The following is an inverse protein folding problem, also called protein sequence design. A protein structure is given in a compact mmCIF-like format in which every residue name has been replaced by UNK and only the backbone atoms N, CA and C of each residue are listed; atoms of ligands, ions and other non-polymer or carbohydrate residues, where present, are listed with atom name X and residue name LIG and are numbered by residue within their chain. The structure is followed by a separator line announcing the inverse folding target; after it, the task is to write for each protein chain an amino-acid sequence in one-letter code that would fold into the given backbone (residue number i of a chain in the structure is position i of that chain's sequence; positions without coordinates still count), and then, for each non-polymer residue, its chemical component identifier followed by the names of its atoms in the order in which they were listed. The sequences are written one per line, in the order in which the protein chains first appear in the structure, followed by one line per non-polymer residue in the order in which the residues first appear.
data_IF_815672483745
#
_entry.id   IF_815672483745
#
_cell.length_a   1.000
_cell.length_b   1.000
_cell.length_c   1.000
_cell.angle_alpha   90.00
_cell.angle_beta   90.00
_cell.angle_gamma   90.00
#
_symmetry.space_group_name_H-M   'P 1'
#
loop_
_entity.id
_entity.type
_entity.pdbx_description
1 polymer ?
#
# COMPACT_ATOMS: atom_id res chain seq x y z
N UNK A 1 5.40 2.31 9.73
CA UNK A 1 5.11 1.35 9.62
C UNK A 1 5.28 -0.06 11.41
N UNK A 2 6.44 0.05 11.38
CA UNK A 2 6.80 -1.20 12.49
C UNK A 2 5.71 -0.56 13.96
N UNK A 3 5.80 0.67 14.98
CA UNK A 3 4.74 0.86 15.88
C UNK A 3 3.24 0.29 15.90
N UNK A 4 2.84 0.89 14.30
CA UNK A 4 1.10 0.35 14.09
C UNK A 4 1.27 -1.50 14.19
N UNK A 5 2.19 -2.10 13.72
CA UNK A 5 2.40 -3.52 13.88
C UNK A 5 1.64 -4.00 15.01
N UNK A 6 2.93 -3.27 15.87
CA UNK A 6 2.81 -3.85 17.21
C UNK A 6 1.85 -3.71 18.33
N UNK A 7 1.32 -2.20 17.77
CA UNK A 7 -0.55 -1.57 18.20
C UNK A 7 -1.30 -2.66 18.14
N UNK A 8 -0.93 -3.21 16.70
CA UNK A 8 -1.95 -3.69 16.32
C UNK A 8 -2.16 -5.43 16.84
N UNK A 9 -1.28 -5.95 17.11
CA UNK A 9 -1.05 -7.42 17.78
C UNK A 9 -1.43 -8.30 16.59
N UNK A 10 -2.67 -9.03 16.87
CA UNK A 10 -2.69 -10.22 16.02
C UNK A 10 -4.44 -9.80 15.04
N UNK A 11 -4.46 -8.62 14.88
CA UNK A 11 -5.44 -7.96 14.23
C UNK A 11 -4.81 -7.21 12.74
N UNK A 12 -5.63 -7.24 12.32
CA UNK A 12 -4.86 -6.16 10.59
C UNK A 12 -4.94 -5.15 11.02
N UNK A 13 -3.76 -4.75 10.07
CA UNK A 13 -3.62 -3.23 10.27
C UNK A 13 -3.56 -2.87 8.69
N UNK A 14 -3.94 -1.75 8.06
CA UNK A 14 -3.19 -1.01 6.70
C UNK A 14 -3.12 0.51 6.26
N UNK A 15 -3.13 0.52 5.38
CA UNK A 15 -3.55 2.21 5.15
C UNK A 15 -2.76 1.95 3.30
N UNK A 16 -2.73 3.37 2.86
CA UNK A 16 -2.48 3.97 1.61
C UNK A 16 -0.73 4.08 1.81
N UNK A 17 0.02 4.17 0.21
CA UNK A 17 1.30 4.31 0.26
C UNK A 17 1.01 5.74 -0.66
N UNK A 18 1.82 6.83 0.02
CA UNK A 18 2.36 7.76 -1.16
C UNK A 18 4.05 7.98 -1.27
N UNK A 19 4.34 8.13 -2.29
CA UNK A 19 5.33 7.57 -2.84
C UNK A 19 6.23 8.66 -3.87
N UNK A 20 7.56 9.13 -3.84
CA UNK A 20 8.34 9.46 -4.94
C UNK A 20 8.38 8.82 -5.75
N UNK A 21 8.65 9.17 -7.28
CA UNK A 21 9.19 8.22 -8.16
C UNK A 21 10.29 9.26 -8.76
N UNK A 22 11.38 7.85 -8.22
CA UNK A 22 13.01 8.21 -8.70
C UNK A 22 13.59 8.20 -9.69
N UNK A 23 12.64 7.25 -10.96
CA UNK A 23 12.95 6.69 -12.14
C UNK A 23 12.81 5.34 -11.97
N UNK A 24 13.34 4.67 -13.06
CA UNK A 24 13.50 3.20 -13.04
C UNK A 24 12.59 2.30 -12.50
N UNK A 25 11.22 2.73 -12.26
CA UNK A 25 10.44 1.75 -11.63
C UNK A 25 10.64 1.79 -10.38
N UNK A 26 11.59 2.67 -9.92
CA UNK A 26 11.75 2.90 -8.36
C UNK A 26 11.13 4.08 -7.90
N UNK A 27 10.30 3.65 -6.20
CA UNK A 27 9.43 4.45 -6.05
C UNK A 27 9.93 4.18 -4.38
N UNK A 28 10.26 5.79 -3.93
CA UNK A 28 10.56 5.80 -1.96
C UNK A 28 9.39 6.11 -1.92
N UNK A 29 8.88 4.76 -0.69
CA UNK A 29 7.69 5.27 -0.06
C UNK A 29 8.02 6.68 1.19
N UNK A 30 7.27 7.96 0.67
CA UNK A 30 7.27 8.79 1.48
C UNK A 30 6.33 9.21 2.55
N UNK A 31 5.01 8.92 2.45
CA UNK A 31 4.26 8.80 3.55
C UNK A 31 3.83 7.21 3.81
N UNK A 32 2.98 7.04 4.63
CA UNK A 32 1.62 5.94 4.97
C UNK A 32 1.16 6.29 5.73
N UNK A 33 -0.47 6.10 5.44
CA UNK A 33 -1.55 5.75 6.42
C UNK A 33 -2.10 5.08 7.48
N UNK A 34 -2.53 4.79 8.40
CA UNK A 34 -2.50 3.64 9.30
C UNK A 34 -4.44 3.82 9.68
N UNK A 35 -5.03 2.98 8.98
CA UNK A 35 -6.33 2.59 9.35
C UNK A 35 -6.62 0.90 9.80
N UNK A 36 -7.42 1.30 11.27
CA UNK A 36 -7.58 0.12 12.08
C UNK A 36 -8.98 -0.65 12.12
N UNK A 37 -9.48 -0.47 10.41
CA UNK A 37 -10.61 -1.06 10.55
C UNK A 37 -10.56 -2.21 9.26
N UNK A 38 -10.81 -3.58 9.41
CA UNK A 38 -10.66 -4.41 8.97
C UNK A 38 -11.89 -5.05 8.10
N UNK A 39 -12.40 -4.31 6.89
CA UNK A 39 -12.80 -5.62 6.11
C UNK A 39 -12.22 -4.82 4.55
N UNK A 40 -11.07 -6.24 3.96
CA UNK A 40 -10.65 -5.94 2.48
C UNK A 40 -11.78 -5.19 1.67
N UNK A 41 -12.62 -5.56 1.37
CA UNK A 41 -13.72 -4.98 0.36
C UNK A 41 -14.33 -2.88 0.75
N UNK A 42 -13.80 -2.27 1.70
CA UNK A 42 -14.30 -1.56 2.50
C UNK A 42 -12.83 -0.29 2.17
N UNK A 43 -11.78 -0.30 1.66
CA UNK A 43 -10.73 0.35 1.48
C UNK A 43 -10.62 1.59 0.39
N UNK A 44 -11.18 1.12 -0.62
CA UNK A 44 -11.64 1.62 -2.03
C UNK A 44 -12.16 2.55 -1.94
N UNK A 45 -13.87 1.73 -0.51
CA UNK A 45 -14.76 2.68 -0.64
C UNK A 45 -14.81 3.63 0.60
N UNK A 46 -13.59 4.33 1.44
CA UNK A 46 -13.73 4.82 2.38
C UNK A 46 -12.49 6.23 2.30
N UNK A 47 -12.25 5.72 0.67
CA UNK A 47 -11.59 6.94 0.26
C UNK A 47 -11.57 8.52 1.45
N UNK A 48 -12.32 8.27 2.04
CA UNK A 48 -12.81 9.87 3.22
C UNK A 48 -11.70 9.50 4.24
N UNK A 49 -11.66 8.56 4.73
CA UNK A 49 -10.74 8.54 6.10
C UNK A 49 -9.17 8.57 5.12
N UNK A 50 -8.60 8.81 4.19
CA UNK A 50 -7.63 8.71 3.29
C UNK A 50 -7.16 9.82 2.75
N UNK A 51 -8.91 11.03 2.45
CA UNK A 51 -8.58 12.09 1.66
C UNK A 51 -7.22 13.16 2.56
N UNK A 52 -7.89 12.86 3.70
CA UNK A 52 -7.15 14.23 4.39
C UNK A 52 -5.34 13.76 4.39
N UNK A 53 -4.89 12.61 3.99
CA UNK A 53 -3.67 12.23 4.15
C UNK A 53 -3.19 12.66 2.79
N UNK A 54 -3.81 12.28 1.79
CA UNK A 54 -3.70 12.39 0.22
C UNK A 54 -3.67 14.03 -0.31
N UNK A 55 -4.64 14.75 0.28
CA UNK A 55 -4.79 15.99 0.25
C UNK A 55 -3.26 17.05 1.07
N UNK A 56 -2.89 16.59 2.16
CA UNK A 56 -1.67 17.16 2.99
C UNK A 56 -0.32 16.68 2.27
N UNK A 57 0.01 15.40 1.59
CA UNK A 57 0.50 15.06 0.98
C UNK A 57 1.01 15.76 -0.15
N UNK A 58 -0.30 15.96 -0.77
CA UNK A 58 0.08 16.88 -2.38
C UNK A 58 -0.42 18.05 -1.76
N UNK A 59 -0.10 18.98 -1.24
CA UNK A 59 -0.12 19.96 -1.03
C UNK A 59 1.27 20.14 -0.36
N UNK A 60 2.20 19.36 0.40
CA UNK A 60 3.47 19.37 0.85
C UNK A 60 4.20 19.60 -0.18
N UNK A 61 4.23 18.30 -0.92
CA UNK A 61 4.54 17.97 -2.64
C UNK A 61 4.66 19.27 -4.09
N UNK A 62 3.78 20.16 -3.12
CA UNK A 62 3.55 20.81 -4.75
C UNK A 62 3.13 20.94 -5.58
N UNK A 63 2.25 19.82 -4.99
CA UNK A 63 1.20 19.22 -6.27
C UNK A 63 1.78 18.37 -7.68
N UNK A 64 2.96 18.22 -7.54
CA UNK A 64 3.69 17.40 -8.92
C UNK A 64 3.37 15.88 -8.83
N UNK A 65 2.38 15.52 -9.06
CA UNK A 65 1.80 14.70 -9.56
C UNK A 65 2.38 13.51 -10.72
N UNK A 66 3.45 13.90 -11.45
CA UNK A 66 4.30 13.03 -11.87
C UNK A 66 5.39 12.82 -11.27
N UNK A 67 6.04 13.28 -9.70
CA UNK A 67 6.94 12.38 -8.65
C UNK A 67 6.61 12.42 -7.50
N UNK A 68 5.36 12.05 -7.23
CA UNK A 68 4.74 12.54 -5.95
C UNK A 68 3.15 12.18 -6.16
N UNK A 69 2.84 10.63 -5.78
CA UNK A 69 1.61 9.78 -6.32
C UNK A 69 1.31 8.59 -4.90
N UNK A 70 -0.03 8.56 -5.13
CA UNK A 70 -0.45 7.23 -4.86
C UNK A 70 0.15 6.03 -5.59
N UNK A 71 0.99 5.26 -4.76
CA UNK A 71 1.42 3.91 -5.35
C UNK A 71 0.71 2.77 -5.05
N UNK A 72 0.05 2.63 -3.67
CA UNK A 72 -0.21 1.49 -3.40
C UNK A 72 -1.01 1.67 -2.30
N UNK A 73 -0.94 0.34 -1.91
CA UNK A 73 -1.97 -0.30 -0.29
C UNK A 73 -0.90 -0.99 0.40
N UNK A 74 -1.11 -0.91 1.37
CA UNK A 74 -0.21 -2.11 2.83
C UNK A 74 -1.16 -2.40 3.42
N UNK A 75 -0.91 -3.87 4.11
CA UNK A 75 -1.42 -4.53 5.42
C UNK A 75 -0.75 -5.39 6.28
N UNK A 76 -1.12 -5.81 7.10
CA UNK A 76 -0.34 -6.84 7.78
C UNK A 76 -1.22 -8.45 7.60
N UNK A 77 -0.74 -9.36 7.40
CA UNK A 77 -1.01 -10.35 8.04
C UNK A 77 0.01 -10.64 9.35
N UNK A 78 -1.01 -10.88 10.26
CA UNK A 78 0.18 -10.66 11.74
C UNK A 78 0.33 -12.84 11.78
N UNK A 79 -0.96 -13.80 11.50
CA UNK A 79 -0.86 -14.72 11.53
C UNK A 79 -0.56 -15.77 10.25
N UNK A 80 -0.10 -15.29 9.12
CA UNK A 80 0.06 -16.17 7.74
C UNK A 80 1.36 -15.43 7.37
N UNK A 81 1.64 -15.89 6.49
CA UNK A 81 2.54 -15.35 5.27
C UNK A 81 2.37 -14.34 4.36
N UNK A 82 2.98 -13.79 4.29
CA UNK A 82 3.03 -11.74 3.64
C UNK A 82 2.46 -11.82 2.62
N UNK A 83 2.10 -12.64 1.91
CA UNK A 83 1.39 -12.89 0.46
C UNK A 83 -0.07 -12.44 0.39
N UNK A 84 -0.53 -11.95 -0.76
CA UNK A 84 -1.58 -11.57 -1.08
C UNK A 84 -2.73 -12.86 -1.66
N UNK A 85 -3.98 -12.79 -0.73
CA UNK A 85 -4.94 -13.79 -0.49
C UNK A 85 -5.63 -13.75 -2.02
N UNK A 86 -6.27 -14.49 -2.23
CA UNK A 86 -7.23 -14.32 -3.68
C UNK A 86 -8.19 -12.43 -3.58
N UNK A 87 -8.42 -12.44 -2.15
CA UNK A 87 -9.60 -10.98 -1.85
C UNK A 87 -8.74 -10.16 -1.98
N UNK A 88 -6.86 -9.93 -1.74
CA UNK A 88 -6.37 -9.15 -2.14
C UNK A 88 -5.95 -8.69 -3.63
N UNK A 89 -5.44 -10.14 -4.06
CA UNK A 89 -5.85 -9.90 -5.66
C UNK A 89 -6.87 -9.35 -6.37
N UNK A 90 -8.17 -9.50 -5.90
CA UNK A 90 -9.05 -9.15 -6.67
C UNK A 90 -9.58 -7.55 -6.83
N UNK A 91 -9.52 -6.90 -5.15
CA UNK A 91 -9.29 -5.30 -5.01
C UNK A 91 -8.13 -4.60 -5.61
N UNK A 92 -6.64 -5.30 -5.45
CA UNK A 92 -6.37 -4.25 -6.28
C UNK A 92 -6.28 -4.16 -7.60
N UNK A 93 -6.55 -5.85 -8.36
CA UNK A 93 -6.98 -5.86 -9.78
C UNK A 93 -8.73 -5.14 -10.42
N UNK A 94 -9.25 -4.36 -9.06
CA UNK A 94 -10.53 -3.06 -9.08
C UNK A 94 -9.95 -2.01 -8.96
N UNK A 95 -8.93 -1.64 -8.48
CA UNK A 95 -8.69 -0.45 -8.89
C UNK A 95 -8.02 -0.06 -10.12
N UNK A 96 -6.08 -1.17 -10.03
CA UNK A 96 -5.88 -0.77 -11.63
C UNK A 96 -7.07 -0.64 -13.17
N UNK A 97 -8.15 -1.48 -12.52
CA UNK A 97 -9.19 -1.53 -13.98
C UNK A 97 -10.54 -0.42 -14.11
N UNK A 98 -10.23 0.10 -12.81
CA UNK A 98 -11.21 1.81 -12.74
C UNK A 98 -10.42 3.05 -13.07
N UNK A 99 -11.01 2.97 -14.67
CA UNK A 99 -10.50 4.02 -15.64
C UNK A 99 -10.55 5.70 -14.35
N UNK A 100 -11.69 5.23 -13.96
CA UNK A 100 -12.13 6.69 -12.72
C UNK A 100 -10.57 6.80 -11.41
N UNK A 101 -10.42 5.72 -11.59
CA UNK A 101 -8.96 5.85 -10.42
C UNK A 101 -7.51 6.36 -11.55
N UNK A 102 -8.10 6.03 -12.41
CA UNK A 102 -6.38 6.26 -13.49
C UNK A 102 -5.33 6.02 -13.61
N UNK A 103 -5.01 4.56 -12.61
CA UNK A 103 -3.88 4.58 -11.96
C UNK A 103 -3.18 3.33 -12.92
N UNK A 104 -1.78 4.05 -13.20
CA UNK A 104 -1.17 3.25 -14.41
C UNK A 104 -0.67 1.70 -13.55
N UNK A 105 -0.45 1.61 -12.21
CA UNK A 105 0.07 0.61 -11.25
C UNK A 105 -0.28 0.63 -10.13
N UNK A 106 -1.02 -0.59 -9.48
CA UNK A 106 -0.75 -0.29 -7.67
C UNK A 106 -0.10 -1.47 -6.79
N UNK A 107 0.79 -0.88 -6.40
CA UNK A 107 1.76 -2.07 -5.67
C UNK A 107 0.71 -2.35 -4.41
N UNK A 108 1.07 -3.89 -3.77
CA UNK A 108 0.52 -4.12 -2.53
C UNK A 108 1.79 -4.60 -1.94
N UNK A 109 1.93 -4.05 -0.71
CA UNK A 109 3.15 -4.28 0.51
C UNK A 109 2.24 -5.38 1.52
N UNK A 110 2.08 -6.22 1.87
CA UNK A 110 1.86 -7.05 2.60
C UNK A 110 2.65 -7.19 3.49
N UNK A 111 3.08 -7.06 4.82
CA UNK A 111 3.93 -7.69 6.48
C UNK A 111 3.54 -7.96 7.32
N UNK A 112 4.63 -8.95 8.05
CA UNK A 112 4.33 -9.02 9.40
C UNK A 112 5.36 -9.24 10.62
N UNK A 113 5.47 -9.05 11.77
CA UNK A 113 6.39 -9.00 12.98
C UNK A 113 7.08 -10.42 12.63
N UNK A 114 8.31 -10.38 12.07
CA UNK A 114 8.63 -11.60 12.80
C UNK A 114 9.33 -11.96 14.17
N UNK A 115 9.78 -13.33 14.72
CA UNK A 115 9.54 -13.35 16.16
C UNK A 115 10.72 -12.10 16.74
N UNK A 116 11.58 -11.51 16.06
CA UNK A 116 12.79 -10.55 16.10
C UNK A 116 12.05 -9.45 16.17
N UNK A 117 11.26 -9.30 15.96
CA UNK A 117 10.18 -7.75 15.11
C UNK A 117 10.87 -7.27 14.14
N UNK A 118 11.48 -7.72 13.13
CA UNK A 118 11.79 -7.51 11.70
C UNK A 118 10.30 -7.66 11.27
N UNK A 119 10.35 -6.73 10.01
CA UNK A 119 9.51 -6.60 9.26
C UNK A 119 9.80 -7.72 8.32
N UNK A 120 9.05 -8.60 7.91
CA UNK A 120 9.14 -9.29 6.81
C UNK A 120 7.94 -9.13 6.01
N UNK A 121 8.24 -8.96 4.93
CA UNK A 121 7.31 -8.77 3.82
C UNK A 121 7.11 -8.75 2.43
N UNK A 122 6.24 -9.02 1.40
CA UNK A 122 6.39 -8.74 -0.28
C UNK A 122 5.73 -7.71 -0.45
N UNK A 123 6.30 -7.39 -1.93
CA UNK A 123 5.27 -6.43 -2.54
C UNK A 123 5.04 -7.11 -3.77
N UNK A 124 3.69 -6.88 -4.25
CA UNK A 124 2.95 -7.32 -5.86
C UNK A 124 2.91 -5.83 -6.10
N UNK A 125 2.81 -5.81 -7.70
CA UNK A 125 2.42 -4.77 -8.61
C UNK A 125 1.62 -5.05 -9.22
N UNK A 126 0.12 -4.60 -9.67
CA UNK A 126 -0.87 -4.64 -10.37
C UNK A 126 -0.77 -3.74 -11.44
N UNK A 127 -1.14 -4.75 -12.71
CA UNK A 127 -1.54 -3.49 -13.82
C UNK A 127 -2.66 -3.96 -14.87
N UNK A 128 -3.36 -2.42 -15.24
CA UNK A 128 -4.36 -3.00 -15.87
C UNK A 128 -4.66 -3.85 -16.60
N UNK A 129 -3.90 -4.24 -17.27
CA UNK A 129 -3.99 -5.50 -18.23
C UNK A 129 -4.14 -6.80 -17.75
N UNK A 130 -4.11 -6.73 -15.98
CA UNK A 130 -4.43 -7.95 -15.35
C UNK A 130 -3.61 -8.65 -14.59
N UNK A 131 -2.16 -8.00 -14.84
CA UNK A 131 -0.90 -8.31 -14.12
C UNK A 131 -0.75 -8.50 -13.59
N UNK A 132 0.13 -9.41 -12.30
CA UNK A 132 0.51 -9.66 -10.90
C UNK A 132 1.80 -9.67 -11.22
N UNK A 133 2.53 -8.92 -10.28
CA UNK A 133 4.35 -8.94 -10.94
C UNK A 133 4.98 -8.67 -9.40
N UNK A 134 5.53 -9.59 -9.23
CA UNK A 134 6.75 -9.79 -7.55
C UNK A 134 7.28 -8.65 -7.51
N UNK A 135 7.55 -7.88 -6.85
CA UNK A 135 8.02 -6.35 -6.79
C UNK A 135 9.41 -6.87 -5.32
N UNK A 136 10.57 -5.82 -6.17
CA UNK A 136 11.90 -5.61 -4.59
C UNK A 136 11.02 -5.12 -3.65
N UNK A 137 11.44 -4.48 -2.65
CA UNK A 137 10.88 -4.08 -1.54
C UNK A 137 12.27 -4.40 -0.53
N UNK A 138 12.78 -2.68 0.03
CA UNK A 138 14.25 -2.37 0.81
C UNK A 138 13.81 -1.57 1.44
N UNK A 139 13.98 -1.75 2.91
CA UNK A 139 14.21 -0.67 4.07
C UNK A 139 15.34 0.06 4.02
N UNK A 140 15.29 1.02 3.50
CA UNK A 140 16.28 1.98 3.78
C UNK A 140 16.49 2.47 5.18
N UNK A 141 18.12 1.83 5.54
CA UNK A 141 18.80 2.10 7.27
C UNK A 141 19.20 3.43 7.48
#
# INVERSE_FOLDING_TARGET
MKAALRKAGQREVGGILMGENIGNNVFIVREITIHRHGTFASFIRRIEDAIGGLRAFFKETGYDYVRFNYIGEWHSHPSFEPYPSRKDDLSMLQIVKDETVGANFVALLITKLGPGGEMISTVHTYLPDGSKIPSTFKIET
#
